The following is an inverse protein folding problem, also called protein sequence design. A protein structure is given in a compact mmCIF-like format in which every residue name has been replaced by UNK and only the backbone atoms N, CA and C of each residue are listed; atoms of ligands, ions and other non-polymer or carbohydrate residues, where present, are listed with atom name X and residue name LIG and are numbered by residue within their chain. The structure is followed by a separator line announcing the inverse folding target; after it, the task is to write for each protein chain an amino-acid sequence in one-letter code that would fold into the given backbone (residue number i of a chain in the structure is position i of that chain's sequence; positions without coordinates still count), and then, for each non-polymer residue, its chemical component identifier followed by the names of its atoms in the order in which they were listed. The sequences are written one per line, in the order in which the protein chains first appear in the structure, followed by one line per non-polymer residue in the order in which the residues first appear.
data_IF_393173297113
#
_entry.id   IF_393173297113
#
_cell.length_a   1.000
_cell.length_b   1.000
_cell.length_c   1.000
_cell.angle_alpha   90.00
_cell.angle_beta   90.00
_cell.angle_gamma   90.00
#
_symmetry.space_group_name_H-M   'P 1'
#
loop_
_entity.id
_entity.type
_entity.pdbx_description
1 polymer ?
#
# COMPACT_ATOMS: atom_id res chain seq x y z
N UNK A 1 -13.13 -10.52 -29.62
CA UNK A 1 -12.21 -11.53 -30.18
C UNK A 1 -10.86 -11.03 -29.23
N UNK A 2 -10.58 -9.60 -29.97
CA UNK A 2 -9.31 -8.78 -29.31
C UNK A 2 -9.77 -8.37 -27.74
N UNK A 3 -10.92 -7.95 -27.01
CA UNK A 3 -11.18 -8.24 -25.43
C UNK A 3 -11.00 -9.51 -25.02
N UNK A 4 -11.68 -10.50 -25.41
CA UNK A 4 -11.27 -11.67 -24.77
C UNK A 4 -10.35 -12.37 -24.51
N UNK A 5 -8.84 -11.67 -25.56
CA UNK A 5 -7.49 -12.07 -25.66
C UNK A 5 -6.88 -11.46 -24.49
N UNK A 6 -7.09 -10.04 -24.65
CA UNK A 6 -6.88 -9.19 -23.26
C UNK A 6 -7.38 -9.47 -21.68
N UNK A 7 -8.09 -10.42 -21.74
CA UNK A 7 -8.70 -10.75 -20.34
C UNK A 7 -8.37 -12.07 -20.15
N UNK A 8 -7.77 -12.98 -21.30
CA UNK A 8 -6.97 -14.11 -20.79
C UNK A 8 -5.55 -13.76 -20.55
N UNK A 9 -5.05 -12.87 -21.34
CA UNK A 9 -3.69 -12.23 -21.12
C UNK A 9 -3.04 -11.94 -19.70
N UNK A 10 -4.50 -10.68 -19.26
CA UNK A 10 -4.10 -10.42 -17.73
C UNK A 10 -4.61 -11.58 -16.78
N UNK A 11 -5.36 -12.50 -17.06
CA UNK A 11 -5.29 -13.46 -16.45
C UNK A 11 -4.11 -14.16 -15.70
N UNK A 12 -3.86 -14.57 -17.19
CA UNK A 12 -1.98 -15.47 -17.46
C UNK A 12 -0.99 -14.37 -16.13
N UNK A 13 -0.92 -12.94 -16.40
CA UNK A 13 -0.24 -12.54 -15.90
C UNK A 13 -0.38 -12.45 -14.53
N UNK A 14 -1.91 -12.70 -13.78
CA UNK A 14 -2.45 -13.05 -12.37
C UNK A 14 -1.81 -13.88 -11.80
N UNK A 15 -1.56 -15.18 -12.25
CA UNK A 15 -1.56 -16.59 -12.76
C UNK A 15 0.21 -16.29 -12.24
N UNK A 16 0.77 -16.02 -12.73
CA UNK A 16 2.12 -15.51 -12.74
C UNK A 16 2.83 -15.17 -11.66
N UNK A 17 1.74 -14.25 -10.74
CA UNK A 17 2.25 -13.57 -9.66
C UNK A 17 2.85 -14.31 -8.46
N UNK A 18 3.79 -13.88 -7.63
CA UNK A 18 3.64 -14.50 -5.91
C UNK A 18 2.65 -14.15 -5.27
N UNK A 19 2.93 -14.34 -3.95
CA UNK A 19 1.92 -14.29 -3.09
C UNK A 19 2.45 -12.90 -2.42
N UNK A 20 3.66 -11.96 -1.89
CA UNK A 20 3.40 -10.72 -2.19
C UNK A 20 2.96 -9.59 -3.02
N UNK A 21 3.10 -10.52 -4.18
CA UNK A 21 2.81 -9.42 -5.62
C UNK A 21 0.90 -9.42 -5.72
N UNK A 22 0.51 -10.47 -5.24
CA UNK A 22 -0.94 -10.97 -5.22
C UNK A 22 -1.42 -10.01 -4.03
N UNK A 23 -0.73 -10.12 -2.61
CA UNK A 23 -1.16 -9.38 -1.87
C UNK A 23 -1.10 -7.83 -1.99
N UNK A 24 -0.33 -7.09 -2.61
CA UNK A 24 -0.13 -5.70 -3.37
C UNK A 24 -0.69 -5.30 -4.33
N UNK A 25 -0.91 -6.54 -5.39
CA UNK A 25 -2.12 -6.20 -6.39
C UNK A 25 -3.09 -6.28 -5.79
N UNK A 26 -3.78 -7.35 -4.53
CA UNK A 26 -5.23 -7.47 -3.58
C UNK A 26 -5.34 -5.99 -3.37
N UNK A 27 -4.43 -5.27 -2.83
CA UNK A 27 -4.13 -3.84 -2.00
C UNK A 27 -4.71 -2.72 -3.16
N UNK A 28 -4.15 -2.79 -3.85
CA UNK A 28 -4.23 -1.65 -4.94
C UNK A 28 -5.76 -1.69 -5.75
N UNK A 29 -6.14 -2.94 -5.87
CA UNK A 29 -7.62 -3.55 -6.43
C UNK A 29 -8.81 -2.26 -5.73
N UNK A 30 -8.61 -3.01 -4.23
CA UNK A 30 -9.43 -2.79 -3.41
C UNK A 30 -9.42 -0.84 -2.89
N UNK A 31 -8.02 -0.43 -3.28
CA UNK A 31 -7.55 1.36 -2.60
C UNK A 31 -7.33 1.11 -0.89
N UNK A 32 -7.00 -0.20 -0.53
CA UNK A 32 -6.69 -0.21 0.89
C UNK A 32 -5.69 -0.46 0.91
N UNK A 33 -4.81 -0.73 2.07
CA UNK A 33 -3.59 -0.91 2.88
C UNK A 33 -3.36 -2.54 3.66
N UNK A 34 -2.00 -2.95 3.30
CA UNK A 34 -1.49 -3.74 4.22
C UNK A 34 -0.94 -4.01 4.81
N UNK A 35 -0.55 -5.17 5.99
CA UNK A 35 0.35 -4.94 6.36
C UNK A 35 1.14 -6.87 6.00
N UNK A 36 2.36 -6.34 6.21
CA UNK A 36 3.34 -7.65 5.56
C UNK A 36 4.09 -8.37 6.24
N UNK A 37 4.45 -9.32 7.14
CA UNK A 37 5.31 -9.79 8.07
C UNK A 37 5.79 -10.46 7.98
N UNK A 38 6.86 -10.90 8.39
CA UNK A 38 8.20 -12.12 8.25
C UNK A 38 8.80 -11.86 9.27
N UNK A 39 10.15 -13.33 9.56
CA UNK A 39 10.62 -13.21 10.85
C UNK A 39 11.56 -12.07 11.05
N UNK A 40 12.24 -11.64 12.24
CA UNK A 40 12.95 -10.33 12.28
C UNK A 40 14.28 -10.20 11.52
N UNK A 41 14.65 -11.47 10.93
CA UNK A 41 15.89 -11.32 10.34
C UNK A 41 16.05 -11.28 8.64
N UNK A 42 14.82 -11.47 7.74
CA UNK A 42 14.33 -11.11 6.98
C UNK A 42 13.69 -9.90 6.25
N UNK A 43 13.55 -8.78 7.71
CA UNK A 43 12.76 -7.77 6.96
C UNK A 43 13.56 -7.03 6.14
N UNK A 44 14.33 -6.81 6.30
CA UNK A 44 15.09 -5.77 5.35
C UNK A 44 15.42 -6.29 3.91
N UNK A 45 15.47 -7.78 3.65
CA UNK A 45 15.36 -8.35 2.41
C UNK A 45 13.89 -8.37 1.53
N UNK A 46 12.87 -8.73 2.52
CA UNK A 46 11.24 -8.43 2.28
C UNK A 46 11.00 -6.68 2.27
N UNK A 47 11.80 -6.57 2.52
CA UNK A 47 11.59 -4.35 1.98
C UNK A 47 12.31 -4.39 0.87
N UNK A 48 13.34 -4.41 0.78
CA UNK A 48 14.13 -4.53 -0.70
C UNK A 48 12.73 -5.27 -1.77
N UNK A 49 12.93 -6.32 -1.57
CA UNK A 49 11.65 -7.14 -2.29
C UNK A 49 10.64 -6.50 -2.65
N UNK A 50 9.92 -5.87 -1.91
CA UNK A 50 8.52 -4.72 -2.23
C UNK A 50 8.90 -3.54 -2.68
N UNK A 51 10.07 -3.39 -2.53
CA UNK A 51 10.71 -1.93 -3.31
C UNK A 51 10.53 -2.12 -4.97
N UNK A 52 11.29 -3.46 -5.06
CA UNK A 52 11.21 -4.03 -6.15
C UNK A 52 9.80 -4.38 -7.20
N UNK A 53 9.01 -4.84 -6.28
CA UNK A 53 7.70 -5.22 -6.62
C UNK A 53 6.98 -3.92 -7.02
N UNK A 54 7.22 -2.98 -6.28
CA UNK A 54 6.38 -1.89 -7.00
C UNK A 54 7.20 -1.07 -8.07
N UNK A 55 7.81 -1.86 -7.77
CA UNK A 55 9.08 -0.83 -9.50
C UNK A 55 8.47 -1.89 -10.53
N UNK A 56 9.00 -3.27 -10.55
CA UNK A 56 8.91 -3.83 -11.42
C UNK A 56 7.91 -4.27 -12.16
N UNK A 57 6.82 -4.66 -11.27
CA UNK A 57 5.27 -5.16 -11.34
C UNK A 57 4.33 -4.02 -11.53
N UNK A 58 4.27 -3.07 -11.08
CA UNK A 58 3.38 -1.91 -10.72
C UNK A 58 4.11 -0.44 -11.16
N UNK A 59 5.34 -0.46 -11.47
CA UNK A 59 5.83 1.10 -12.06
C UNK A 59 5.76 2.16 -11.03
N UNK A 60 5.51 1.75 -9.72
CA UNK A 60 4.90 2.72 -8.72
C UNK A 60 6.72 3.02 -7.68
N UNK A 61 6.69 3.98 -7.56
CA UNK A 61 7.75 5.09 -6.86
C UNK A 61 7.26 4.36 -5.28
N UNK A 62 8.46 4.10 -4.64
CA UNK A 62 8.60 3.54 -3.45
C UNK A 62 9.36 4.35 -2.32
N UNK A 63 8.62 5.21 -0.74
CA UNK A 63 9.32 5.49 0.19
C UNK A 63 9.39 4.63 1.43
N UNK A 64 10.65 4.55 1.49
CA UNK A 64 10.79 3.09 2.76
C UNK A 64 11.17 4.50 3.94
N UNK A 65 10.26 3.93 5.23
CA UNK A 65 10.47 5.02 6.30
C UNK A 65 10.86 3.29 7.26
N UNK A 66 11.97 3.73 8.42
CA UNK A 66 12.22 3.11 9.34
C UNK A 66 11.47 3.75 10.33
N UNK A 67 10.58 2.65 11.54
CA UNK A 67 10.06 3.06 12.79
C UNK A 67 11.36 3.14 13.88
N UNK A 68 10.98 3.13 15.01
CA UNK A 68 11.96 2.84 16.52
C UNK A 68 11.15 3.89 17.65
N UNK A 69 11.30 3.44 18.58
CA UNK A 69 10.93 4.06 20.04
C UNK A 69 10.68 5.90 19.75
N UNK A 70 11.62 5.97 19.08
CA UNK A 70 12.37 7.52 18.98
C UNK A 70 11.79 8.38 17.97
N UNK A 71 10.98 7.77 16.84
CA UNK A 71 10.86 8.18 15.52
C UNK A 71 9.90 9.70 15.92
N UNK A 72 10.31 10.61 15.16
CA UNK A 72 9.21 11.71 15.51
C UNK A 72 8.63 12.48 14.49
N UNK A 73 7.20 12.77 14.65
CA UNK A 73 6.71 13.27 13.26
C UNK A 73 7.46 14.04 12.03
N UNK A 74 8.18 14.56 12.24
CA UNK A 74 8.90 15.34 11.58
C UNK A 74 9.94 14.12 10.38
N UNK A 75 10.36 13.37 11.39
CA UNK A 75 10.94 12.20 10.37
C UNK A 75 10.01 11.39 9.38
N UNK A 76 8.93 11.08 10.43
CA UNK A 76 7.99 10.14 9.94
C UNK A 76 7.42 10.88 8.69
N UNK A 77 7.12 12.18 8.46
CA UNK A 77 6.07 13.16 7.52
C UNK A 77 7.48 13.03 6.70
N UNK A 78 8.70 13.49 7.02
CA UNK A 78 10.13 13.27 5.60
C UNK A 78 10.27 12.11 4.80
N UNK A 79 9.89 11.52 5.88
CA UNK A 79 10.50 10.49 5.16
C UNK A 79 9.22 9.62 4.03
N UNK A 80 8.57 10.02 4.13
CA UNK A 80 7.20 9.59 3.12
C UNK A 80 7.21 10.64 1.68
N UNK A 81 8.38 11.21 2.17
CA UNK A 81 8.51 12.05 0.57
C UNK A 81 9.44 12.05 -0.54
N UNK A 82 9.50 11.76 -1.78
CA UNK A 82 10.23 11.47 -2.66
C UNK A 82 11.58 12.61 -2.70
N UNK A 83 12.76 12.71 -2.95
CA UNK A 83 13.95 13.52 -3.18
C UNK A 83 13.33 13.60 -4.46
N UNK A 84 13.78 15.17 -4.40
CA UNK A 84 13.95 16.38 -5.47
C UNK A 84 15.06 15.91 -5.94
N UNK A 85 14.40 14.95 -7.41
CA UNK A 85 15.94 14.72 -8.43
C UNK A 85 16.51 16.13 -8.67
N UNK A 86 18.02 15.76 -8.59
CA UNK A 86 18.95 17.18 -8.57
C UNK A 86 18.87 17.21 -10.57
N UNK A 87 18.30 18.18 -10.57
CA UNK A 87 17.91 18.76 -12.12
C UNK A 87 19.82 18.66 -12.24
N UNK A 88 20.31 18.14 -12.86
CA UNK A 88 21.93 18.49 -14.04
C UNK A 88 21.27 19.76 -14.91
N UNK A 89 21.77 20.53 -14.05
CA UNK A 89 22.16 21.83 -15.20
C UNK A 89 23.32 21.58 -16.10
N UNK A 90 22.93 21.40 -17.13
CA UNK A 90 24.00 21.23 -18.44
C UNK A 90 24.78 22.66 -18.54
N UNK A 91 26.29 23.19 -18.38
CA UNK A 91 26.69 24.23 -18.35
C UNK A 91 26.27 24.56 -19.91
N UNK A 92 26.22 25.72 -20.00
CA UNK A 92 25.69 26.60 -20.87
C UNK A 92 27.36 26.84 -21.12
N UNK A 93 27.66 26.87 -22.27
CA UNK A 93 29.11 27.01 -22.74
C UNK A 93 29.36 28.61 -23.12
N UNK A 94 30.42 29.20 -22.84
CA UNK A 94 30.92 30.35 -22.86
C UNK A 94 31.05 30.81 -24.39
N UNK A 95 30.31 32.07 -24.55
CA UNK A 95 31.25 32.67 -25.86
C UNK A 95 31.04 33.96 -25.44
N UNK A 96 32.26 34.53 -24.75
CA UNK A 96 32.90 35.98 -25.12
C UNK A 96 32.07 36.19 -26.30
N UNK A 97 31.33 37.87 -26.66
CA UNK A 97 31.47 38.25 -27.49
C UNK A 97 31.51 40.13 -27.15
N UNK A 98 32.44 40.55 -26.52
CA UNK A 98 32.48 42.12 -26.64
C UNK A 98 31.36 43.37 -27.87
N UNK A 99 31.11 44.01 -27.63
CA UNK A 99 31.42 45.49 -28.32
C UNK A 99 30.51 46.19 -28.65
N UNK A 100 31.10 47.58 -27.94
CA UNK A 100 30.11 48.83 -27.68
C UNK A 100 29.13 48.89 -29.18
N UNK A 101 27.87 50.52 -28.17
CA UNK A 101 27.87 51.54 -29.28
C UNK A 101 26.72 52.05 -28.36
N UNK A 102 27.05 53.66 -28.03
CA UNK A 102 26.65 54.80 -27.70
C UNK A 102 25.86 55.16 -28.43
N UNK A 103 24.10 55.79 -28.34
CA UNK A 103 23.95 57.12 -28.25
C UNK A 103 22.47 57.25 -27.99
N UNK A 104 22.25 58.14 -27.03
CA UNK A 104 20.98 59.25 -27.07
C UNK A 104 19.61 59.05 -27.76
N UNK A 105 18.63 59.50 -27.17
CA UNK A 105 17.74 60.20 -27.78
C UNK A 105 15.93 60.07 -26.93
N UNK A 106 15.04 61.47 -26.97
CA UNK A 106 14.18 61.58 -25.90
C UNK A 106 13.08 61.46 -26.69
N UNK A 107 12.20 61.56 -25.96
CA UNK A 107 10.88 62.18 -26.00
C UNK A 107 9.61 61.69 -27.38
N UNK A 108 8.84 61.86 -26.77
CA UNK A 108 7.55 62.92 -27.71
C UNK A 108 5.99 62.04 -28.21
N UNK A 109 5.15 61.38 -26.84
CA UNK A 109 3.41 61.62 -27.73
C UNK A 109 3.45 63.28 -28.22
N UNK A 110 1.80 63.44 -28.92
CA UNK A 110 0.64 62.98 -28.40
C UNK A 110 -0.11 62.82 -29.65
N UNK A 111 -1.55 62.37 -29.22
CA UNK A 111 -2.98 62.76 -29.44
C UNK A 111 -3.36 63.38 -31.30
N UNK A 112 -4.39 62.38 -31.63
CA UNK A 112 -5.77 63.28 -31.68
C UNK A 112 -6.65 62.47 -32.53
N UNK A 113 -8.43 62.96 -32.62
CA UNK A 113 -9.46 61.63 -32.35
C UNK A 113 -10.09 62.03 -33.61
N UNK A 114 -11.84 61.40 -32.98
CA UNK A 114 -12.96 61.72 -32.98
C UNK A 114 -14.11 61.18 -34.50
N UNK A 115 -14.75 60.48 -34.49
CA UNK A 115 -16.17 61.11 -35.02
C UNK A 115 -16.86 59.61 -34.87
N UNK A 116 -18.42 59.96 -34.79
CA UNK A 116 -19.65 59.63 -34.06
C UNK A 116 -20.07 59.76 -35.80
N UNK A 117 -21.19 59.60 -36.34
CA UNK A 117 -22.58 59.42 -35.34
C UNK A 117 -23.96 58.64 -35.75
N UNK A 118 -24.71 58.24 -34.80
CA UNK A 118 -26.70 58.68 -35.23
C UNK A 118 -27.79 57.53 -35.84
N UNK A 119 -28.69 56.98 -35.24
CA UNK A 119 -30.01 57.74 -35.33
C UNK A 119 -30.85 56.77 -34.47
N UNK A 120 -32.06 57.45 -33.78
CA UNK A 120 -33.38 57.31 -33.84
C UNK A 120 -34.00 56.09 -33.51
N UNK A 121 -35.71 56.10 -32.68
CA UNK A 121 -36.83 57.03 -32.79
C UNK A 121 -37.47 56.57 -31.62
N UNK A 122 -38.48 56.98 -31.07
CA UNK A 122 -39.20 57.06 -30.06
C UNK A 122 -40.76 56.33 -30.45
N UNK A 123 -41.41 55.36 -28.84
CA UNK A 123 -42.64 56.05 -28.27
C UNK A 123 -43.56 54.79 -27.40
N UNK A 124 -44.13 55.47 -26.86
CA UNK A 124 -45.50 54.82 -26.28
C UNK A 124 -46.04 54.21 -25.92
N UNK A 125 -46.28 54.02 -24.38
CA UNK A 125 -47.39 53.50 -23.20
C UNK A 125 -48.55 52.66 -23.22
N UNK A 126 -49.55 51.97 -22.52
CA UNK A 126 -49.88 51.85 -20.74
C UNK A 126 -50.36 50.56 -20.91
N UNK A 127 -50.07 49.80 -19.63
CA UNK A 127 -51.35 49.82 -18.29
C UNK A 127 -50.98 48.46 -17.33
N UNK A 128 -51.71 48.98 -15.68
CA UNK A 128 -51.75 47.65 -15.68
C UNK A 128 -51.02 47.84 -13.87
N UNK A 129 -52.19 48.61 -13.23
CA UNK A 129 -51.97 48.46 -11.65
C UNK A 129 -51.49 47.07 -10.96
N UNK A 130 -50.50 47.44 -9.72
CA UNK A 130 -51.48 46.62 -8.16
C UNK A 130 -49.92 47.18 -7.33
N UNK A 131 -50.15 48.15 -6.72
CA UNK A 131 -49.81 47.73 -4.90
C UNK A 131 -48.41 47.75 -4.33
N UNK A 132 -47.46 48.41 -3.73
CA UNK A 132 -47.29 49.07 -2.62
C UNK A 132 -46.71 47.72 -1.95
N UNK A 133 -45.14 48.34 -1.41
CA UNK A 133 -44.63 47.44 -0.14
C UNK A 133 -43.25 48.05 0.21
N UNK A 134 -42.85 49.31 -0.02
CA UNK A 134 -41.95 49.50 0.76
C UNK A 134 -41.35 49.37 1.78
N UNK A 135 -39.91 48.76 2.03
CA UNK A 135 -38.32 49.29 3.10
C UNK A 135 -37.62 49.53 2.27
N UNK A 136 -36.86 51.05 2.52
CA UNK A 136 -35.54 51.77 2.77
C UNK A 136 -34.26 51.22 2.58
N UNK A 137 -33.54 51.67 1.34
CA UNK A 137 -32.07 51.38 0.98
C UNK A 137 -30.77 51.83 2.89
N UNK A 138 -29.65 51.38 2.13
CA UNK A 138 -28.98 52.21 0.95
C UNK A 138 -27.51 51.14 0.93
N UNK A 139 -26.88 51.95 -0.29
CA UNK A 139 -25.60 51.92 -0.84
C UNK A 139 -24.50 52.23 -0.11
N UNK A 140 -23.33 51.31 0.22
CA UNK A 140 -22.49 51.62 -0.01
C UNK A 140 -21.33 50.49 -0.79
N UNK A 141 -20.47 51.05 -2.09
CA UNK A 141 -19.66 52.11 -1.48
C UNK A 141 -18.15 50.82 -2.13
N UNK A 142 -17.37 51.23 -3.25
CA UNK A 142 -16.32 51.11 -4.04
C UNK A 142 -14.84 50.26 -2.63
N UNK A 143 -15.10 49.05 -2.89
CA UNK A 143 -13.83 48.12 -2.71
C UNK A 143 -13.42 47.37 -3.76
N UNK A 144 -12.62 47.60 -4.01
CA UNK A 144 -11.47 47.00 -5.30
C UNK A 144 -10.67 46.23 -4.34
N UNK A 145 -11.11 45.20 -3.96
CA UNK A 145 -10.18 44.43 -3.25
C UNK A 145 -9.23 43.78 -4.99
N UNK A 146 -7.87 44.24 -4.64
CA UNK A 146 -6.91 43.38 -5.64
C UNK A 146 -6.88 42.62 -5.05
N UNK A 147 -7.22 41.11 -6.98
CA UNK A 147 -6.97 40.34 -6.76
C UNK A 147 -5.28 40.27 -6.77
N UNK A 148 -4.86 39.81 -5.65
CA UNK A 148 -2.95 39.17 -5.73
C UNK A 148 -2.99 38.19 -6.37
N UNK A 149 -2.69 38.15 -8.08
CA UNK A 149 -2.41 37.12 -8.46
C UNK A 149 -0.99 36.64 -7.72
N UNK A 150 -0.96 35.38 -7.44
CA UNK A 150 0.24 34.35 -7.04
C UNK A 150 1.06 34.91 -8.13
N UNK A 151 2.46 35.51 -7.88
CA UNK A 151 3.51 35.43 -8.85
C UNK A 151 3.87 33.72 -8.56
N UNK A 152 4.61 33.77 -10.35
CA UNK A 152 5.17 32.54 -10.60
C UNK A 152 6.21 32.27 -9.52
N UNK A 153 6.16 31.51 -8.42
CA UNK A 153 6.88 31.05 -7.80
C UNK A 153 8.14 30.35 -8.58
N UNK A 154 9.30 30.19 -8.49
CA UNK A 154 10.39 29.42 -9.17
C UNK A 154 9.81 28.26 -9.03
N UNK A 155 10.25 27.62 -10.06
CA UNK A 155 9.50 25.89 -10.09
C UNK A 155 10.73 25.13 -9.46
N UNK A 156 10.61 25.12 -8.09
CA UNK A 156 11.17 23.86 -7.46
C UNK A 156 10.21 22.79 -7.39
N UNK A 157 10.39 21.17 -7.95
CA UNK A 157 9.61 20.19 -7.77
C UNK A 157 8.82 19.75 -6.59
N UNK A 158 7.79 20.71 -5.63
CA UNK A 158 7.69 20.56 -4.83
C UNK A 158 7.47 19.00 -4.25
N UNK A 159 7.95 18.64 -2.85
CA UNK A 159 8.40 16.97 -2.58
C UNK A 159 7.10 16.76 -2.67
N UNK A 160 6.54 15.16 -3.03
CA UNK A 160 5.22 14.60 -3.04
C UNK A 160 5.58 13.15 -2.39
N UNK A 161 4.21 12.70 -1.79
CA UNK A 161 4.74 11.14 -1.57
C UNK A 161 4.51 10.66 -2.39
N UNK A 162 4.95 9.47 -2.13
CA UNK A 162 5.75 8.20 -2.85
C UNK A 162 4.17 7.37 -2.97
N UNK A 163 4.39 6.42 -4.06
CA UNK A 163 2.90 5.90 -4.66
C UNK A 163 2.82 4.31 -3.68
N UNK A 164 4.04 4.14 -3.49
CA UNK A 164 4.12 3.11 -2.42
C UNK A 164 4.64 3.45 -1.21
N UNK A 165 4.42 3.04 0.11
CA UNK A 165 4.96 3.79 1.69
C UNK A 165 5.41 2.45 2.23
N UNK A 166 6.64 1.83 2.19
CA UNK A 166 6.85 1.28 2.92
C UNK A 166 7.40 1.07 4.55
N UNK A 167 6.63 1.19 5.39
CA UNK A 167 6.29 1.32 7.22
C UNK A 167 7.28 -0.20 7.93
N UNK A 168 8.75 -0.05 7.82
CA UNK A 168 9.04 -0.90 8.58
C UNK A 168 8.81 -0.50 10.18
N UNK A 169 8.66 -1.51 10.66
CA UNK A 169 8.50 -2.17 12.48
C UNK A 169 7.82 -0.61 12.87
N UNK A 170 6.72 -0.58 12.30
CA UNK A 170 5.53 0.80 12.87
C UNK A 170 4.87 0.18 14.00
N UNK A 171 4.99 -0.98 14.69
CA UNK A 171 4.71 -1.27 16.10
C UNK A 171 5.80 -0.73 16.85
N UNK A 172 6.92 -0.61 16.36
CA UNK A 172 7.78 -0.06 17.20
C UNK A 172 7.66 1.47 17.72
N UNK A 173 7.17 2.08 16.88
CA UNK A 173 6.86 3.90 16.48
C UNK A 173 6.40 4.15 17.81
N UNK A 174 6.69 5.67 18.20
CA UNK A 174 5.54 5.87 19.29
C UNK A 174 4.27 6.05 19.07
N UNK A 175 2.89 5.88 19.64
CA UNK A 175 1.90 6.26 19.47
C UNK A 175 1.40 7.47 18.75
N UNK A 176 2.24 9.04 19.07
CA UNK A 176 2.22 9.72 18.30
C UNK A 176 1.88 9.32 16.38
N UNK A 177 3.18 8.84 16.06
CA UNK A 177 3.45 8.73 15.03
C UNK A 177 2.56 7.37 14.30
N UNK A 178 1.57 6.44 14.87
CA UNK A 178 1.15 5.61 14.29
C UNK A 178 -0.61 6.22 14.49
N UNK A 179 -0.63 7.86 15.27
CA UNK A 179 -1.84 8.45 14.89
C UNK A 179 -1.57 9.23 13.68
N UNK A 180 -0.23 9.35 13.62
CA UNK A 180 -0.05 10.34 11.84
C UNK A 180 -0.45 9.62 10.90
N UNK A 181 0.50 8.06 11.30
CA UNK A 181 -0.14 7.30 10.14
C UNK A 181 -1.42 6.73 9.88
N UNK A 182 -2.39 7.01 10.59
CA UNK A 182 -3.85 6.51 10.71
C UNK A 182 -4.36 7.49 10.20
N UNK A 183 -4.29 8.52 10.35
CA UNK A 183 -4.02 10.29 10.12
C UNK A 183 -4.12 10.10 8.25
N UNK A 184 -2.73 9.68 8.02
CA UNK A 184 -2.73 9.59 6.21
C UNK A 184 -3.24 8.74 5.90
N UNK A 185 -3.94 7.30 5.77
CA UNK A 185 -4.73 6.49 5.86
C UNK A 185 -6.19 7.16 5.69
N UNK A 186 -6.74 7.88 6.63
CA UNK A 186 -8.37 8.02 6.76
C UNK A 186 -8.63 9.22 5.92
N UNK A 187 -7.45 10.77 5.60
CA UNK A 187 -7.90 11.56 4.47
C UNK A 187 -6.49 11.64 3.82
N UNK A 188 -5.82 10.61 3.05
CA UNK A 188 -4.48 10.99 2.45
C UNK A 188 -3.87 12.22 2.29
N UNK A 189 -3.77 12.96 3.33
CA UNK A 189 -3.44 13.98 3.76
C UNK A 189 -1.98 13.79 5.09
N UNK A 190 -1.04 14.05 4.74
CA UNK A 190 -0.01 14.62 5.87
C UNK A 190 0.42 16.29 6.01
N UNK A 191 0.25 16.61 7.36
CA UNK A 191 0.81 17.90 7.88
C UNK A 191 2.57 17.85 8.21
N UNK A 192 3.21 19.04 7.08
CA UNK A 192 4.41 18.84 7.72
C UNK A 192 4.29 20.46 8.19
N UNK A 193 5.73 20.79 8.77
CA UNK A 193 5.85 21.96 9.34
C UNK A 193 5.52 22.83 7.95
N UNK A 194 6.11 22.86 7.24
CA UNK A 194 5.73 24.52 6.18
C UNK A 194 4.74 23.63 5.19
N UNK A 195 4.27 22.50 4.91
CA UNK A 195 2.64 22.48 4.29
C UNK A 195 2.36 20.75 4.33
N UNK A 196 0.99 21.37 3.46
CA UNK A 196 -0.25 19.72 3.28
C UNK A 196 0.77 19.45 2.55
N UNK A 197 0.61 17.99 2.34
CA UNK A 197 0.98 16.68 1.44
C UNK A 197 -0.22 16.05 0.72
N UNK A 198 -0.69 15.88 -0.15
CA UNK A 198 -1.88 14.63 -0.28
C UNK A 198 -1.30 13.71 -1.45
N UNK A 199 -1.49 12.45 -1.05
CA UNK A 199 -1.08 11.22 -0.99
C UNK A 199 -1.36 11.44 -2.70
N UNK A 200 -0.85 10.14 -3.50
CA UNK A 200 -1.32 10.03 -4.77
C UNK A 200 -2.58 9.66 -4.97
N UNK A 201 -3.07 9.39 -6.18
CA UNK A 201 -4.55 8.74 -6.86
C UNK A 201 -4.31 7.39 -6.20
N UNK A 202 -3.58 7.05 -6.61
CA UNK A 202 -3.05 5.04 -6.82
C UNK A 202 -1.85 5.50 -5.26
N UNK A 203 -1.90 5.01 -4.26
CA UNK A 203 -1.52 5.19 -2.89
C UNK A 203 -1.36 3.69 -2.00
N UNK A 204 -0.71 2.77 -1.91
CA UNK A 204 -0.44 1.88 -1.47
C UNK A 204 0.10 2.36 -0.22
N UNK A 205 0.46 2.08 1.35
CA UNK A 205 1.00 1.77 2.24
C UNK A 205 0.56 0.56 2.68
N UNK A 206 2.34 -0.24 2.96
CA UNK A 206 2.51 -1.22 2.89
C UNK A 206 3.03 -1.22 4.83
N UNK A 207 2.88 -2.07 5.74
CA UNK A 207 3.30 -1.96 6.72
C UNK A 207 4.04 -2.96 6.83
N UNK A 208 5.76 -3.00 6.82
CA UNK A 208 6.54 -3.94 7.45
C UNK A 208 6.89 -4.39 8.52
N UNK A 209 6.54 -6.11 9.04
CA UNK A 209 6.89 -6.19 10.59
C UNK A 209 7.50 -7.14 10.77
N UNK A 210 8.27 -7.28 11.59
CA UNK A 210 9.11 -8.23 12.29
C UNK A 210 8.16 -9.44 13.28
N UNK A 211 7.70 -10.21 13.46
CA UNK A 211 6.98 -11.28 14.16
C UNK A 211 7.67 -12.67 14.02
N UNK A 212 6.77 -13.78 15.13
CA UNK A 212 7.07 -14.89 15.28
C UNK A 212 6.15 -15.71 14.53
N UNK A 213 4.84 -15.61 14.47
CA UNK A 213 4.50 -16.05 13.12
C UNK A 213 3.46 -14.91 12.63
N UNK A 214 2.63 -14.79 11.71
CA UNK A 214 1.45 -14.03 10.69
C UNK A 214 0.41 -13.88 12.00
N UNK A 215 0.18 -14.06 12.96
CA UNK A 215 -1.05 -13.45 13.94
C UNK A 215 -0.49 -13.26 15.14
N UNK A 216 0.58 -12.50 15.25
CA UNK A 216 1.52 -11.82 15.93
C UNK A 216 2.14 -10.88 15.68
N UNK A 217 2.11 -10.03 14.49
CA UNK A 217 2.49 -9.10 13.83
C UNK A 217 1.23 -7.93 14.07
N UNK A 218 1.66 -6.77 15.12
CA UNK A 218 0.17 -5.74 15.10
C UNK A 218 0.82 -4.50 15.57
N UNK A 219 -0.22 -3.63 15.17
CA UNK A 219 0.35 -2.07 15.12
C UNK A 219 -1.05 -1.60 16.52
N UNK A 220 -0.96 -0.52 16.88
CA UNK A 220 -2.24 0.02 17.74
C UNK A 220 -3.68 -0.52 17.15
N UNK A 221 -4.55 -1.18 18.10
CA UNK A 221 -5.57 -1.69 17.57
C UNK A 221 -6.51 -0.87 16.38
N UNK A 222 -6.86 0.87 16.85
CA UNK A 222 -7.41 1.42 15.51
C UNK A 222 -6.32 1.44 14.20
N UNK A 223 -5.03 1.52 14.38
CA UNK A 223 -4.94 1.45 13.09
C UNK A 223 -4.51 0.20 12.26
N UNK A 224 -4.62 -0.87 13.24
CA UNK A 224 -4.78 -2.17 12.70
C UNK A 224 -5.80 -2.47 12.05
N UNK A 225 -7.04 -2.01 12.56
CA UNK A 225 -8.46 -2.35 12.00
C UNK A 225 -8.43 -1.87 11.12
N UNK A 226 -8.00 -0.67 10.27
CA UNK A 226 -7.60 -0.38 9.09
C UNK A 226 -7.02 -0.81 8.07
N UNK A 227 -6.11 -1.70 8.23
CA UNK A 227 -5.45 -2.45 7.03
C UNK A 227 -6.14 -3.47 6.31
N UNK A 228 -6.72 -3.67 5.41
CA UNK A 228 -7.66 -4.22 4.49
C UNK A 228 -7.30 -5.90 4.35
N UNK A 229 -5.89 -6.27 4.62
CA UNK A 229 -5.18 -7.87 4.96
C UNK A 229 -3.81 -7.75 5.12
N UNK A 230 -3.58 -8.87 6.11
CA UNK A 230 -2.14 -9.06 6.30
C UNK A 230 -1.49 -10.74 5.79
N UNK A 231 -0.68 -10.50 5.18
CA UNK A 231 0.26 -11.92 4.75
C UNK A 231 1.49 -12.31 5.55
N UNK A 232 1.46 -13.24 6.08
CA UNK A 232 2.90 -13.73 6.30
C UNK A 232 3.81 -14.23 5.39
N UNK A 233 5.02 -13.50 4.68
CA UNK A 233 5.71 -14.16 3.99
C UNK A 233 7.24 -15.06 4.85
N UNK A 234 7.02 -16.48 4.59
CA UNK A 234 8.28 -17.32 4.90
C UNK A 234 9.43 -17.11 3.83
N UNK A 235 10.22 -16.48 4.89
CA UNK A 235 11.89 -16.84 3.97
C UNK A 235 12.44 -17.86 3.05
N UNK A 236 11.68 -18.85 4.16
CA UNK A 236 11.65 -20.25 2.68
C UNK A 236 11.42 -20.10 1.45
N UNK A 237 10.46 -19.01 1.32
CA UNK A 237 9.61 -19.09 0.12
C UNK A 237 10.64 -18.45 -0.99
N UNK A 238 11.86 -17.65 -0.60
CA UNK A 238 12.68 -16.46 -1.06
C UNK A 238 12.21 -15.25 -1.54
N UNK A 239 13.47 -14.77 -2.56
CA UNK A 239 12.97 -13.39 -2.94
C UNK A 239 12.95 -13.14 -4.31
N UNK A 240 12.11 -13.25 -5.24
CA UNK A 240 12.32 -13.38 -6.63
C UNK A 240 13.24 -12.59 -7.34
N UNK A 241 12.97 -11.15 -7.10
CA UNK A 241 13.62 -10.37 -7.91
C UNK A 241 14.89 -9.80 -7.25
N UNK A 242 15.00 -9.93 -5.85
CA UNK A 242 16.66 -10.07 -5.02
C UNK A 242 16.91 -10.75 -5.63
N UNK A 243 16.80 -12.26 -5.46
CA UNK A 243 17.60 -13.31 -6.43
C UNK A 243 18.10 -13.07 -7.79
N UNK A 244 17.05 -12.75 -8.60
CA UNK A 244 17.55 -12.13 -9.80
C UNK A 244 18.83 -10.84 -9.93
N UNK A 245 18.46 -9.77 -8.63
CA UNK A 245 19.40 -9.23 -8.44
C UNK A 245 20.68 -9.55 -8.35
N UNK A 246 20.51 -10.25 -7.16
CA UNK A 246 22.30 -10.79 -6.75
C UNK A 246 22.74 -12.00 -7.54
N UNK A 247 21.96 -12.58 -8.57
CA UNK A 247 22.64 -13.67 -9.34
C UNK A 247 23.13 -12.98 -11.14
N UNK A 248 22.42 -12.18 -11.26
CA UNK A 248 22.96 -11.17 -12.48
C UNK A 248 24.41 -10.84 -12.50
N UNK A 249 24.91 -11.27 -10.94
CA UNK A 249 26.49 -11.17 -10.56
C UNK A 249 27.26 -11.75 -11.14
N UNK A 250 27.02 -13.14 -11.03
CA UNK A 250 27.99 -13.95 -11.25
C UNK A 250 28.13 -15.17 -12.74
N UNK A 251 27.20 -14.39 -13.78
CA UNK A 251 28.09 -15.43 -14.91
C UNK A 251 28.81 -14.52 -15.35
N UNK A 252 30.22 -15.12 -15.26
CA UNK A 252 31.70 -14.65 -14.97
C UNK A 252 32.78 -16.09 -14.26
N UNK A 253 32.90 -17.08 -14.51
CA UNK A 253 33.46 -18.09 -14.20
C UNK A 253 33.22 -19.44 -15.40
N UNK A 254 33.70 -19.69 -16.20
CA UNK A 254 33.81 -20.53 -16.83
C UNK A 254 34.68 -22.02 -16.26
N UNK A 255 34.50 -22.76 -15.28
CA UNK A 255 35.84 -24.10 -15.15
C UNK A 255 35.97 -24.47 -13.98
N UNK A 256 35.85 -25.51 -14.17
CA UNK A 256 36.15 -26.59 -12.99
C UNK A 256 35.05 -27.99 -12.95
N UNK A 257 35.18 -28.79 -13.34
CA UNK A 257 35.11 -30.38 -13.55
C UNK A 257 35.35 -30.71 -11.86
N UNK A 258 35.07 -31.52 -10.79
CA UNK A 258 35.20 -32.64 -10.27
C UNK A 258 33.86 -33.28 -9.51
N UNK A 259 33.37 -34.51 -9.70
CA UNK A 259 32.91 -35.45 -9.03
C UNK A 259 33.28 -35.49 -7.27
N UNK A 260 31.92 -36.33 -7.18
CA UNK A 260 31.79 -37.27 -5.94
C UNK A 260 30.41 -37.18 -5.65
N UNK A 261 29.47 -38.13 -5.55
CA UNK A 261 29.40 -39.53 -5.05
C UNK A 261 28.37 -39.92 -4.19
N UNK A 262 27.04 -40.51 -4.62
CA UNK A 262 26.14 -41.18 -3.81
C UNK A 262 26.21 -41.42 -1.77
N UNK A 263 25.24 -41.33 -1.68
CA UNK A 263 24.33 -42.10 -0.95
C UNK A 263 22.62 -41.50 -0.67
N UNK A 264 22.17 -42.40 -0.45
CA UNK A 264 20.75 -42.08 -0.12
C UNK A 264 19.80 -42.07 1.28
N UNK A 265 19.44 -40.97 1.73
CA UNK A 265 18.10 -41.53 2.78
C UNK A 265 17.15 -40.95 2.71
N UNK A 266 15.78 -41.44 2.63
CA UNK A 266 14.11 -40.79 2.95
C UNK A 266 13.95 -40.81 4.10
N UNK A 267 13.20 -39.52 3.91
CA UNK A 267 13.02 -39.23 5.21
C UNK A 267 11.21 -38.43 4.83
N UNK A 268 9.95 -38.82 4.50
CA UNK A 268 8.66 -38.14 3.73
C UNK A 268 8.77 -37.29 5.31
N UNK A 269 8.73 -35.57 4.44
CA UNK A 269 7.75 -34.80 5.28
C UNK A 269 6.31 -34.75 4.71
N UNK A 270 5.23 -34.73 5.82
CA UNK A 270 3.76 -34.38 5.71
C UNK A 270 3.49 -32.91 6.06
N UNK A 271 2.79 -32.28 5.36
CA UNK A 271 1.92 -31.22 5.46
C UNK A 271 1.99 -29.76 5.05
N UNK A 272 2.03 -29.25 3.90
CA UNK A 272 1.93 -27.84 4.15
C UNK A 272 0.86 -27.60 2.88
N UNK A 273 -0.26 -27.15 3.20
CA UNK A 273 -1.50 -26.67 2.08
C UNK A 273 -2.23 -25.73 2.31
N UNK A 274 -1.36 -24.99 2.06
CA UNK A 274 -1.91 -23.50 2.33
C UNK A 274 -1.51 -22.68 0.51
N UNK A 275 -1.25 -23.40 -0.45
CA UNK A 275 -1.16 -23.03 -1.71
C UNK A 275 -1.96 -22.54 -2.61
N UNK A 276 -2.41 -21.13 -3.21
CA UNK A 276 -3.80 -20.94 -3.73
C UNK A 276 -3.94 -21.18 -5.30
N UNK A 277 -2.85 -21.94 -5.94
CA UNK A 277 -2.73 -22.14 -6.75
C UNK A 277 -1.62 -23.64 -6.99
N UNK A 278 -2.29 -24.44 -8.18
CA UNK A 278 -2.02 -25.79 -8.41
C UNK A 278 -0.75 -25.65 -8.72
N UNK A 279 0.05 -25.67 -8.59
CA UNK A 279 1.50 -25.86 -9.09
C UNK A 279 2.09 -26.93 -9.74
N UNK A 280 2.45 -27.15 -11.12
CA UNK A 280 3.05 -28.52 -11.22
C UNK A 280 4.78 -27.94 -10.78
N UNK A 281 5.34 -29.39 -9.93
CA UNK A 281 6.42 -29.38 -9.49
C UNK A 281 7.44 -29.57 -10.75
N UNK A 282 8.45 -28.40 -10.58
CA UNK A 282 9.61 -28.60 -11.07
C UNK A 282 11.18 -28.32 -10.16
N UNK A 283 11.77 -29.26 -9.55
CA UNK A 283 12.50 -29.71 -8.81
C UNK A 283 13.57 -28.64 -8.30
N UNK A 284 13.28 -28.37 -7.26
CA UNK A 284 14.09 -28.12 -5.59
C UNK A 284 15.63 -28.52 -5.61
N UNK A 285 16.89 -28.02 -5.84
CA UNK A 285 18.02 -28.07 -5.69
C UNK A 285 18.28 -27.23 -4.21
N UNK A 286 18.44 -27.57 -2.85
CA UNK A 286 18.61 -27.77 -1.36
C UNK A 286 20.09 -27.32 -1.37
N UNK A 287 20.55 -25.98 -0.80
CA UNK A 287 21.99 -25.70 -0.64
C UNK A 287 21.45 -25.18 0.78
N UNK A 288 21.65 -25.83 2.13
CA UNK A 288 22.79 -25.35 3.28
C UNK A 288 23.95 -25.22 3.38
N UNK A 289 24.31 -24.04 4.08
CA UNK A 289 25.53 -24.34 4.65
C UNK A 289 25.35 -24.29 6.58
N UNK A 290 26.55 -24.79 6.42
CA UNK A 290 26.37 -24.85 8.63
C UNK A 290 26.97 -23.75 8.59
N UNK A 291 26.81 -23.10 10.06
CA UNK A 291 27.14 -22.59 10.76
C UNK A 291 29.32 -22.50 11.26
N UNK A 292 30.08 -22.02 11.01
CA UNK A 292 30.94 -22.17 11.83
C UNK A 292 31.63 -20.40 12.50
N UNK A 293 31.41 -20.73 13.47
CA UNK A 293 32.15 -19.64 14.58
C UNK A 293 33.37 -18.73 14.02
N UNK A 294 33.55 -17.50 13.76
CA UNK A 294 35.13 -16.89 13.49
C UNK A 294 34.38 -15.45 14.01
N UNK A 295 34.61 -15.37 15.99
CA UNK A 295 34.75 -14.51 16.65
C UNK A 295 35.93 -13.27 15.61
N UNK A 296 35.30 -12.18 15.25
CA UNK A 296 36.13 -11.19 15.25
C UNK A 296 35.54 -9.66 15.95
N UNK A 297 36.26 -8.96 16.90
CA UNK A 297 35.93 -8.16 18.02
C UNK A 297 35.82 -6.94 17.26
N UNK A 298 34.58 -6.35 17.44
CA UNK A 298 34.17 -5.15 17.02
C UNK A 298 35.30 -3.84 17.58
N UNK A 299 36.11 -3.50 17.42
CA UNK A 299 36.56 -1.82 17.69
C UNK A 299 36.38 -0.73 16.78
N UNK A 300 35.37 0.59 16.83
CA UNK A 300 35.23 1.59 16.35
C UNK A 300 34.62 2.65 15.62
N UNK A 301 34.49 2.98 15.51
CA UNK A 301 32.81 3.71 14.46
C UNK A 301 33.96 4.42 13.89
N UNK A 302 33.54 4.74 12.29
CA UNK A 302 33.65 5.48 11.37
C UNK A 302 32.34 5.48 11.00
N UNK A 303 31.75 6.73 10.23
CA UNK A 303 30.75 7.84 9.74
C UNK A 303 30.78 6.65 8.71
N UNK A 304 29.67 6.51 8.23
CA UNK A 304 29.10 5.71 7.18
C UNK A 304 28.94 6.40 5.66
N UNK A 305 29.17 7.18 5.17
CA UNK A 305 28.77 7.96 4.03
C UNK A 305 27.96 7.15 3.17
N UNK A 306 26.79 7.85 2.59
CA UNK A 306 25.45 7.56 1.69
C UNK A 306 25.82 7.36 0.57
N UNK A 307 25.94 5.83 0.33
CA UNK A 307 26.55 5.46 -1.12
C UNK A 307 24.93 6.11 -2.00
N UNK A 308 25.79 6.79 -2.83
CA UNK A 308 24.10 7.33 -3.54
C UNK A 308 23.29 6.17 -4.30
N UNK A 309 21.88 6.08 -4.61
CA UNK A 309 21.23 5.13 -5.20
C UNK A 309 21.53 5.14 -6.91
N UNK A 310 22.03 4.17 -7.27
CA UNK A 310 22.30 3.74 -8.76
C UNK A 310 20.94 4.05 -9.02
N UNK A 311 20.79 5.06 -10.48
CA UNK A 311 19.75 5.60 -11.14
C UNK A 311 19.67 4.30 -12.14
N UNK A 312 19.77 3.14 -12.30
CA UNK A 312 19.19 2.55 -13.72
C UNK A 312 17.23 2.29 -13.30
N UNK A 313 17.13 2.84 -14.33
CA UNK A 313 15.60 2.96 -14.02
C UNK A 313 15.46 0.93 -15.26
N UNK A 314 14.21 0.59 -14.52
CA UNK A 314 13.78 -0.51 -15.23
C UNK A 314 13.94 -1.03 -16.66
N UNK A 315 14.75 -1.27 -17.10
CA UNK A 315 14.66 -1.57 -18.50
C UNK A 315 13.75 -2.02 -18.88
N UNK A 316 12.58 -2.80 -18.91
CA UNK A 316 11.37 -3.31 -18.71
C UNK A 316 10.24 -2.94 -18.26
N UNK A 317 9.04 -2.67 -19.19
CA UNK A 317 8.15 -1.94 -18.62
C UNK A 317 7.08 -2.64 -17.63
N UNK A 318 6.27 -2.15 -16.70
CA UNK A 318 5.79 -2.97 -15.70
C UNK A 318 4.91 -3.81 -16.10
N UNK A 319 4.48 -5.19 -15.27
CA UNK A 319 3.59 -6.09 -15.81
C UNK A 319 2.41 -5.77 -15.42
N UNK A 320 2.11 -4.67 -14.34
CA UNK A 320 0.47 -4.52 -14.41
C UNK A 320 0.74 -2.56 -15.04
N UNK A 321 -0.63 -2.13 -15.29
CA UNK A 321 -0.80 -0.46 -16.35
C UNK A 321 -1.45 -0.36 -14.88
N UNK A 322 -2.11 1.24 -14.51
CA UNK A 322 -3.15 1.35 -14.08
C UNK A 322 -4.58 1.18 -14.59
N UNK A 323 -4.47 0.95 -15.75
CA UNK A 323 -5.86 0.67 -16.65
C UNK A 323 -5.78 -0.99 -16.44
N UNK A 324 -5.33 -1.78 -16.14
CA UNK A 324 -5.36 -2.91 -15.80
C UNK A 324 -6.10 -3.04 -14.38
N UNK A 325 -5.15 -2.55 -13.75
CA UNK A 325 -5.78 -2.38 -12.10
C UNK A 325 -6.99 -2.11 -12.18
N UNK A 326 -7.48 -1.06 -12.72
CA UNK A 326 -8.62 -0.48 -12.60
C UNK A 326 -9.66 -1.32 -13.55
N UNK A 327 -9.46 -1.94 -14.35
CA UNK A 327 -10.31 -3.02 -14.83
C UNK A 327 -10.60 -3.73 -14.17
N UNK A 328 -9.55 -4.68 -13.19
CA UNK A 328 -9.81 -5.71 -11.76
C UNK A 328 -10.85 -4.91 -10.90
N UNK A 329 -10.44 -3.69 -10.51
CA UNK A 329 -11.44 -2.71 -9.72
C UNK A 329 -12.54 -2.88 -10.16
N UNK A 330 -12.82 -2.90 -11.55
CA UNK A 330 -14.48 -2.63 -11.56
C UNK A 330 -14.54 -4.14 -11.87
N UNK A 331 -14.49 -4.53 -12.38
CA UNK A 331 -14.66 -6.44 -12.70
C UNK A 331 -14.84 -7.07 -10.91
N UNK A 332 -14.01 -6.35 -10.11
CA UNK A 332 -14.58 -7.31 -8.61
C UNK A 332 -15.27 -6.55 -7.85
N UNK A 333 -16.18 -5.20 -8.72
CA UNK A 333 -17.73 -4.46 -7.84
C UNK A 333 -18.48 -5.16 -8.80
N UNK A 334 -18.26 -5.76 -9.70
CA UNK A 334 -19.54 -6.68 -10.43
C UNK A 334 -19.88 -8.05 -10.34
N UNK A 335 -18.94 -8.83 -9.23
CA UNK A 335 -18.84 -10.07 -8.82
C UNK A 335 -19.99 -10.15 -8.50
N UNK A 336 -20.83 -11.85 -8.18
CA UNK A 336 -21.75 -11.67 -7.75
C UNK A 336 -21.72 -12.36 -6.17
N UNK A 337 -22.72 -12.56 -5.35
CA UNK A 337 -22.29 -12.32 -4.34
C UNK A 337 -23.92 -13.77 -3.90
N UNK A 338 -23.74 -15.27 -3.91
CA UNK A 338 -24.73 -15.78 -3.87
C UNK A 338 -25.49 -15.70 -2.30
N UNK A 339 -26.80 -16.05 -2.15
CA UNK A 339 -27.37 -15.60 -0.91
C UNK A 339 -26.64 -17.02 0.21
N UNK A 340 -26.26 -17.77 -0.18
CA UNK A 340 -25.83 -18.76 0.27
C UNK A 340 -24.47 -18.60 0.84
N UNK A 341 -23.48 -17.88 -0.15
CA UNK A 341 -22.12 -17.60 -0.34
C UNK A 341 -22.36 -16.65 1.41
N UNK A 342 -23.22 -15.54 1.21
CA UNK A 342 -23.42 -14.86 2.03
C UNK A 342 -23.76 -15.20 3.41
N UNK A 343 -24.50 -16.12 3.44
CA UNK A 343 -25.15 -16.43 5.03
C UNK A 343 -23.27 -17.29 5.42
N UNK A 344 -22.79 -18.28 4.51
CA UNK A 344 -21.32 -18.55 4.94
C UNK A 344 -20.48 -17.79 5.36
N UNK A 345 -20.19 -16.12 4.96
CA UNK A 345 -19.84 -15.29 5.50
C UNK A 345 -20.39 -14.81 6.93
N UNK A 346 -21.68 -14.61 6.69
CA UNK A 346 -21.93 -13.97 8.07
C UNK A 346 -21.83 -14.96 9.19
N UNK A 347 -22.13 -16.74 9.04
CA UNK A 347 -21.85 -17.68 10.00
C UNK A 347 -20.11 -17.25 10.41
N UNK A 348 -19.13 -17.11 9.22
CA UNK A 348 -17.77 -17.42 9.80
C UNK A 348 -17.83 -15.87 10.45
N UNK A 349 -18.24 -15.12 10.59
CA UNK A 349 -18.48 -13.99 11.25
C UNK A 349 -18.97 -14.00 12.75
N UNK A 350 -19.94 -14.68 12.74
CA UNK A 350 -20.98 -14.91 14.03
C UNK A 350 -20.20 -15.89 15.05
N UNK A 351 -19.65 -16.95 14.34
CA UNK A 351 -18.80 -18.08 15.18
C UNK A 351 -17.20 -17.57 15.82
N UNK A 352 -16.77 -16.64 14.84
CA UNK A 352 -15.34 -15.59 15.18
C UNK A 352 -15.37 -15.15 16.51
N UNK A 353 -16.66 -14.46 16.51
CA UNK A 353 -17.51 -13.66 17.32
C UNK A 353 -17.49 -13.97 18.77
N UNK A 354 -18.34 -15.14 18.75
CA UNK A 354 -18.34 -16.23 20.10
C UNK A 354 -17.35 -17.06 20.25
N UNK A 355 -16.37 -17.29 19.42
CA UNK A 355 -14.82 -18.30 19.86
C UNK A 355 -14.64 -18.14 20.85
N UNK A 356 -14.16 -18.82 21.61
CA UNK A 356 -13.83 -18.65 23.38
C UNK A 356 -12.32 -18.10 23.44
N UNK A 357 -11.86 -18.27 22.45
CA UNK A 357 -10.44 -17.71 22.52
C UNK A 357 -10.12 -16.25 22.00
N UNK A 358 -10.98 -15.92 21.38
CA UNK A 358 -11.36 -14.41 20.82
C UNK A 358 -11.75 -13.54 21.84
N UNK A 359 -10.85 -12.29 22.34
CA UNK A 359 -11.10 -11.04 22.93
C UNK A 359 -12.03 -10.23 22.21
N UNK A 360 -11.47 -9.43 21.00
CA UNK A 360 -11.90 -8.54 20.32
C UNK A 360 -10.84 -8.57 19.07
N UNK A 361 -11.38 -8.09 17.57
CA UNK A 361 -10.63 -7.80 15.94
C UNK A 361 -11.75 -8.20 15.07
N UNK A 362 -12.98 -8.54 15.51
CA UNK A 362 -13.93 -8.57 14.57
C UNK A 362 -15.04 -7.30 14.48
N UNK A 363 -14.41 -6.34 13.79
CA UNK A 363 -15.11 -5.40 14.04
C UNK A 363 -16.28 -5.04 12.63
N UNK A 364 -16.94 -4.31 12.49
CA UNK A 364 -17.52 -3.59 11.42
C UNK A 364 -17.30 -3.65 10.27
N UNK A 365 -15.89 -2.74 10.11
CA UNK A 365 -14.80 -2.35 9.37
C UNK A 365 -14.10 -3.88 8.81
N UNK A 366 -13.95 -4.81 9.65
CA UNK A 366 -13.23 -6.06 9.46
C UNK A 366 -14.12 -6.89 8.29
N UNK A 367 -15.50 -7.04 8.82
CA UNK A 367 -16.71 -7.63 7.79
C UNK A 367 -16.68 -6.81 6.29
N UNK A 368 -16.42 -5.44 6.45
CA UNK A 368 -16.50 -4.55 4.74
C UNK A 368 -15.27 -4.97 4.14
N UNK A 369 -14.18 -5.57 4.96
CA UNK A 369 -13.21 -5.76 3.99
C UNK A 369 -13.04 -7.01 3.97
N UNK A 370 -13.43 -7.81 4.59
CA UNK A 370 -14.10 -9.41 4.25
C UNK A 370 -14.76 -9.66 3.23
N UNK A 371 -15.82 -9.07 3.07
CA UNK A 371 -16.99 -8.87 1.34
C UNK A 371 -16.02 -8.12 0.24
N UNK A 372 -14.81 -7.20 0.24
CA UNK A 372 -14.44 -6.38 -1.01
C UNK A 372 -12.92 -7.40 -0.73
N UNK A 373 -12.56 -7.90 -0.16
CA UNK A 373 -11.55 -9.28 -0.28
C UNK A 373 -12.27 -10.59 -1.17
N UNK A 374 -13.34 -10.89 -0.69
CA UNK A 374 -13.70 -12.38 -1.84
C UNK A 374 -13.95 -12.02 -3.23
N UNK A 375 -14.67 -10.59 -3.21
CA UNK A 375 -15.28 -9.89 -4.54
C UNK A 375 -13.81 -9.50 -5.33
N UNK A 376 -12.93 -9.23 -4.44
CA UNK A 376 -11.43 -8.94 -5.26
C UNK A 376 -10.80 -10.09 -5.95
N UNK A 377 -10.88 -10.80 -4.97
CA UNK A 377 -10.36 -12.87 -5.48
C UNK A 377 -10.97 -13.32 -6.45
N UNK A 378 -12.06 -12.93 -6.78
CA UNK A 378 -12.95 -13.66 -8.03
C UNK A 378 -12.42 -13.02 -9.82
N UNK A 379 -12.34 -12.36 -9.58
CA UNK A 379 -11.56 -11.70 -10.92
C UNK A 379 -10.32 -12.50 -11.10
N UNK A 380 -9.78 -12.09 -10.27
CA UNK A 380 -8.11 -12.74 -10.68
C UNK A 380 -7.70 -14.77 -10.38
N UNK A 381 -9.51 -15.32 -10.20
CA UNK A 381 -9.36 -16.37 -10.81
C UNK A 381 -10.31 -17.06 -12.23
N UNK A 382 -10.60 -15.33 -12.81
CA UNK A 382 -11.35 -15.52 -14.22
C UNK A 382 -12.56 -16.06 -13.65
N UNK A 383 -13.62 -15.88 -12.25
CA UNK A 383 -14.39 -16.04 -11.58
C UNK A 383 -15.36 -14.62 -11.77
N UNK A 384 -17.02 -14.64 -12.18
CA UNK A 384 -18.06 -13.50 -11.86
C UNK A 384 -18.51 -13.89 -10.57
N UNK A 385 -18.26 -14.26 -10.16
CA UNK A 385 -18.89 -14.92 -8.55
C UNK A 385 -18.29 -15.49 -7.62
N UNK A 386 -18.55 -15.49 -6.27
CA UNK A 386 -17.97 -15.83 -5.18
C UNK A 386 -17.65 -17.45 -4.59
N UNK A 387 -16.84 -18.21 -4.73
CA UNK A 387 -16.96 -19.23 -4.08
C UNK A 387 -16.40 -19.78 -3.06
N UNK A 388 -16.90 -20.84 -1.69
CA UNK A 388 -16.84 -20.96 -0.37
C UNK A 388 -15.26 -21.35 -0.62
N UNK A 389 -14.03 -21.30 -0.93
CA UNK A 389 -12.87 -21.41 -1.00
C UNK A 389 -11.85 -20.44 -0.93
N UNK A 390 -12.94 -19.22 -2.05
CA UNK A 390 -12.68 -17.62 -1.93
C UNK A 390 -12.59 -17.02 -0.52
N UNK A 391 -13.79 -17.46 0.02
CA UNK A 391 -14.24 -16.94 1.10
C UNK A 391 -13.42 -17.70 2.75
N UNK A 392 -12.86 -18.78 2.63
CA UNK A 392 -12.14 -19.58 3.64
C UNK A 392 -10.81 -18.10 3.24
N UNK A 393 -10.51 -18.18 1.69
CA UNK A 393 -9.02 -18.00 1.93
C UNK A 393 -9.23 -16.00 2.11
N UNK A 394 -9.99 -15.44 2.17
CA UNK A 394 -10.35 -14.08 2.37
C UNK A 394 -10.53 -14.09 3.91
N UNK A 395 -10.88 -14.83 4.90
CA UNK A 395 -11.56 -15.31 6.25
C UNK A 395 -9.54 -15.03 6.91
N UNK A 396 -8.89 -16.03 6.10
CA UNK A 396 -7.78 -15.96 6.62
C UNK A 396 -7.00 -14.52 6.83
N UNK A 397 -6.79 -14.30 5.66
CA UNK A 397 -5.95 -13.06 4.91
C UNK A 397 -6.60 -11.92 5.94
N UNK A 398 -7.78 -11.80 6.17
CA UNK A 398 -8.48 -10.19 6.76
C UNK A 398 -8.69 -10.23 8.30
N UNK A 399 -8.75 -11.47 8.87
CA UNK A 399 -8.28 -11.92 10.49
C UNK A 399 -7.27 -12.18 11.07
N UNK A 400 -6.32 -12.61 10.33
CA UNK A 400 -5.11 -12.88 10.98
C UNK A 400 -4.36 -12.02 11.88
N UNK A 401 -4.26 -10.53 11.13
CA UNK A 401 -4.23 -9.10 12.18
C UNK A 401 -4.96 -8.46 13.37
N UNK A 402 -6.52 -8.95 13.33
CA UNK A 402 -7.40 -8.47 13.65
C UNK A 402 -7.80 -8.81 15.01
N UNK A 403 -7.55 -10.23 15.16
CA UNK A 403 -7.96 -11.62 16.13
C UNK A 403 -6.65 -11.40 17.07
N UNK A 404 -7.51 -10.54 18.27
CA UNK A 404 -7.08 -10.35 19.72
C UNK A 404 -7.57 -11.79 20.09
N UNK A 405 -6.16 -12.41 20.82
CA UNK A 405 -6.71 -13.67 21.75
C UNK A 405 -7.18 -12.68 23.62
N UNK A 406 -8.05 -13.65 23.70
CA UNK A 406 -8.22 -13.24 25.13
C UNK A 406 -7.17 -13.87 26.19
N UNK A 407 -6.99 -12.78 27.39
CA UNK A 407 -5.96 -12.96 28.35
C UNK A 407 -7.35 -13.83 29.10
N UNK A 408 -6.15 -14.79 29.80
CA UNK A 408 -7.01 -16.43 30.69
C UNK A 408 -7.89 -16.04 31.60
N UNK A 409 -7.20 -14.75 32.05
CA UNK A 409 -8.43 -14.16 33.08
C UNK A 409 -9.97 -13.70 32.92
N UNK A 410 -9.66 -12.88 31.93
CA UNK A 410 -10.67 -12.51 31.01
C UNK A 410 -11.54 -13.32 30.42
N UNK A 411 -11.15 -14.14 30.21
CA UNK A 411 -12.34 -15.22 29.61
C UNK A 411 -13.66 -15.39 29.94
N UNK A 412 -14.69 -15.49 29.25
CA UNK A 412 -16.54 -15.24 30.04
C UNK A 412 -16.58 -16.06 30.84
N UNK A 413 -16.00 -17.47 30.85
CA UNK A 413 -16.58 -18.57 32.01
C UNK A 413 -15.86 -17.90 33.41
N UNK A 414 -14.67 -17.11 33.47
CA UNK A 414 -14.31 -17.11 34.49
C UNK A 414 -14.94 -15.75 35.55
N UNK A 415 -16.69 -15.84 34.89
CA UNK A 415 -17.44 -14.72 35.44
C UNK A 415 -18.32 -15.78 35.98
N UNK A 416 -18.70 -16.77 35.51
CA UNK A 416 -19.32 -17.91 36.15
C UNK A 416 -18.35 -19.39 37.05
N UNK A 417 -17.18 -18.49 37.43
CA UNK A 417 -16.37 -19.46 38.67
C UNK A 417 -15.40 -20.77 38.12
N UNK A 418 -15.21 -20.66 36.73
CA UNK A 418 -14.30 -21.48 36.13
C UNK A 418 -13.13 -21.67 36.49
N UNK A 419 -11.73 -22.60 36.89
CA UNK A 419 -10.83 -22.09 36.98
C UNK A 419 -9.88 -21.90 36.19
N UNK A 420 -8.72 -21.19 36.53
CA UNK A 420 -8.13 -20.39 35.80
C UNK A 420 -6.80 -21.28 35.31
N UNK A 421 -6.75 -22.43 36.04
CA UNK A 421 -5.52 -23.35 35.10
C UNK A 421 -6.47 -24.17 34.55
N UNK A 422 -7.76 -24.24 34.25
CA UNK A 422 -8.08 -24.90 33.13
C UNK A 422 -8.62 -24.19 32.03
N UNK A 423 -8.85 -23.02 32.71
CA UNK A 423 -8.61 -21.65 31.02
C UNK A 423 -7.47 -21.80 30.26
N UNK A 424 -6.21 -21.37 31.76
CA UNK A 424 -5.38 -21.36 30.74
C UNK A 424 -4.57 -22.45 29.68
N UNK A 425 -4.98 -23.63 29.97
CA UNK A 425 -4.61 -25.10 29.79
C UNK A 425 -5.45 -25.37 28.32
N UNK A 426 -6.72 -24.51 28.18
CA UNK A 426 -7.15 -24.68 26.77
C UNK A 426 -7.15 -23.63 25.80
N UNK A 427 -6.78 -22.82 26.54
CA UNK A 427 -5.73 -21.58 25.81
C UNK A 427 -4.06 -21.42 24.90
N UNK A 428 -3.37 -22.14 25.95
CA UNK A 428 -2.20 -22.74 25.71
C UNK A 428 -2.16 -23.24 24.30
N UNK A 429 -0.97 -22.16 23.51
CA UNK A 429 -0.58 -22.77 22.40
C UNK A 429 -1.58 -22.24 21.00
N UNK A 430 -3.25 -21.65 21.48
CA UNK A 430 -3.83 -21.07 20.14
C UNK A 430 -3.20 -20.04 20.10
N UNK A 431 -3.23 -19.94 18.93
CA UNK A 431 -2.87 -18.42 17.78
C UNK A 431 -4.18 -17.73 17.23
N UNK A 432 -4.36 -16.62 16.68
CA UNK A 432 -5.10 -16.30 15.36
C UNK A 432 -5.23 -17.06 14.59
N UNK A 433 -4.73 -18.06 13.94
CA UNK A 433 -4.59 -18.99 12.69
C UNK A 433 -5.47 -19.85 13.29
N UNK A 434 -5.03 -20.60 14.11
CA UNK A 434 -5.45 -21.90 14.65
C UNK A 434 -7.05 -21.51 15.08
N UNK A 435 -7.67 -20.45 15.58
CA UNK A 435 -8.91 -19.92 15.88
C UNK A 435 -9.76 -19.48 14.20
N UNK A 436 -9.08 -19.13 13.30
CA UNK A 436 -9.58 -18.57 11.84
C UNK A 436 -9.77 -20.11 11.68
N UNK A 437 -8.75 -21.26 11.51
CA UNK A 437 -8.97 -22.71 10.62
C UNK A 437 -10.24 -23.62 11.70
N UNK A 438 -10.28 -23.38 12.84
CA UNK A 438 -10.99 -24.22 13.69
C UNK A 438 -12.47 -23.38 13.46
N UNK A 439 -12.70 -22.21 13.56
CA UNK A 439 -13.85 -21.81 12.68
C UNK A 439 -14.74 -22.03 11.54
N UNK A 440 -13.51 -22.03 10.75
CA UNK A 440 -13.72 -22.79 8.94
C UNK A 440 -13.99 -24.36 9.09
N UNK A 441 -13.22 -24.94 9.84
CA UNK A 441 -13.92 -26.23 9.94
C UNK A 441 -15.05 -26.34 10.77
N UNK A 442 -15.91 -25.77 11.24
CA UNK A 442 -17.10 -25.67 11.89
C UNK A 442 -18.30 -25.21 11.23
N UNK A 443 -17.67 -24.48 10.72
CA UNK A 443 -18.81 -23.92 9.28
C UNK A 443 -18.97 -24.37 8.67
N UNK A 444 -19.98 -25.18 8.32
CA UNK A 444 -20.43 -25.95 6.72
C UNK A 444 -20.34 -25.14 5.33
N UNK A 445 -19.58 -25.25 4.46
CA UNK A 445 -19.59 -24.50 2.69
C UNK A 445 -20.82 -25.23 2.45
N UNK A 446 -21.55 -23.78 1.69
CA UNK A 446 -22.16 -24.17 0.97
C UNK A 446 -22.35 -25.50 -0.21
N UNK A 447 -22.92 -26.09 -1.06
CA UNK A 447 -22.87 -27.14 -1.65
C UNK A 447 -22.95 -26.92 -3.03
#
# INVERSE_FOLDING_TARGET
MAAADDDQQLLQKVHGLNDLELAALLSLIAREHCIISTTPEAVDELTEELRLIAARTFGLSSAVVSCHAHTTLDDFATALLLAPSPQVSSPSGGGSSTNNISNTGRSGSPFRPRHQPLQHHHHHDPSGTTTAGHYFLPKPGMLSRGLISPSTSTAGSQPLIAHVVLAKHLDRAPRAVQIQALELLRTRRIFTRTSVQTAPKQFLFITVLSATSGGRAHVTPHLNDFFYLAHWHDPEDGFDYLDEEYGAGDEGIPGGEDIYGISDDDAASTDSDTSVVKHRERGSSTFTPSFTDARRSFSQAKSEAVLPADPRQPDQPPVFTETEIALLAQLGRQVCLDVDVARYQMNIISFLRTHRAVGSGITPTATKHFEQLMRSLAPLHGLDYVTPSLVALAAKKVYLHRIKMVAPEKERSMQWGSELAAVEAILDGLGPEDVIDDVLSLVAAPH
#
